data_IF_229204368092
#
_entry.id   IF_229204368092
#
_cell.length_a   1.000
_cell.length_b   1.000
_cell.length_c   1.000
_cell.angle_alpha   90.00
_cell.angle_beta   90.00
_cell.angle_gamma   90.00
#
_symmetry.space_group_name_H-M   'P 1'
#
loop_
_entity.id
_entity.type
_entity.pdbx_description
1 polymer ?
#
# COMPACT_ATOMS: atom_id res chain seq x y z
N UNK A 1 30.00 0.60 -24.57
CA UNK A 1 29.06 1.08 -23.63
C UNK A 1 29.01 -0.51 -22.67
N UNK A 2 29.41 0.09 -21.11
CA UNK A 2 29.36 -1.30 -19.85
C UNK A 2 27.85 -0.91 -19.47
N UNK A 3 27.02 -2.14 -19.62
CA UNK A 3 26.10 -2.17 -18.93
C UNK A 3 26.23 -2.20 -17.34
N UNK A 4 26.34 -0.41 -16.77
CA UNK A 4 25.90 -0.45 -15.66
C UNK A 4 24.81 -0.92 -15.09
N UNK A 5 24.82 -2.29 -14.24
CA UNK A 5 23.48 -2.81 -13.25
C UNK A 5 23.58 -2.08 -12.16
N UNK A 6 22.63 -1.17 -11.97
CA UNK A 6 22.29 -0.33 -10.70
C UNK A 6 21.02 -1.09 -10.25
N UNK A 7 21.95 -2.33 -9.41
CA UNK A 7 20.88 -3.48 -8.61
C UNK A 7 19.68 -2.89 -7.80
N UNK A 8 20.14 -1.65 -7.53
CA UNK A 8 18.52 -1.46 -6.97
C UNK A 8 17.55 -1.16 -8.19
N UNK A 9 17.95 -0.97 -9.30
CA UNK A 9 16.51 -0.59 -10.36
C UNK A 9 15.91 -1.99 -10.53
N UNK A 10 16.99 -3.34 -10.25
CA UNK A 10 16.26 -4.42 -11.03
C UNK A 10 15.25 -5.20 -9.62
N UNK A 11 15.63 -4.47 -8.63
CA UNK A 11 15.06 -5.04 -7.54
C UNK A 11 13.72 -4.51 -7.02
N UNK A 12 13.54 -3.13 -7.60
CA UNK A 12 12.51 -2.30 -7.55
C UNK A 12 11.60 -2.77 -8.93
N UNK A 13 12.19 -3.28 -9.85
CA UNK A 13 11.16 -3.28 -11.07
C UNK A 13 10.60 -4.43 -11.46
N UNK A 14 11.46 -6.01 -10.05
CA UNK A 14 10.57 -7.09 -10.06
C UNK A 14 9.76 -7.20 -8.97
N UNK A 15 10.09 -6.33 -7.59
CA UNK A 15 8.92 -5.80 -6.93
C UNK A 15 7.53 -5.24 -7.67
N UNK A 16 7.74 -4.47 -8.71
CA UNK A 16 6.45 -4.12 -9.42
C UNK A 16 6.09 -4.74 -10.00
N UNK A 17 6.47 -5.84 -10.70
CA UNK A 17 6.19 -7.24 -11.55
C UNK A 17 5.32 -7.86 -10.58
N UNK A 18 5.85 -8.29 -9.64
CA UNK A 18 5.54 -9.52 -8.71
C UNK A 18 4.02 -8.80 -7.92
N UNK A 19 4.14 -7.01 -7.77
CA UNK A 19 2.93 -6.73 -6.94
C UNK A 19 1.79 -6.98 -8.42
N UNK A 20 2.12 -6.15 -9.77
CA UNK A 20 1.17 -6.46 -10.66
C UNK A 20 1.04 -7.95 -11.21
N UNK A 21 1.42 -8.64 -11.21
CA UNK A 21 0.95 -10.10 -12.00
C UNK A 21 1.23 -11.06 -11.48
N UNK A 22 1.82 -10.99 -9.90
CA UNK A 22 1.82 -12.62 -9.34
C UNK A 22 2.97 -13.17 -9.62
N UNK A 23 3.48 -13.76 -8.18
CA UNK A 23 4.25 -15.12 -8.19
C UNK A 23 4.48 -15.81 -7.10
N UNK A 24 4.73 -16.67 -7.37
CA UNK A 24 4.57 -17.86 -6.23
C UNK A 24 6.30 -18.21 -6.20
N UNK A 25 6.62 -17.38 -4.68
CA UNK A 25 8.05 -17.42 -4.23
C UNK A 25 8.20 -19.01 -3.27
N UNK A 26 9.37 -19.44 -3.54
CA UNK A 26 9.97 -20.69 -2.86
C UNK A 26 11.31 -20.20 -2.02
N UNK A 27 11.20 -20.00 -0.71
CA UNK A 27 12.18 -19.45 -0.09
C UNK A 27 12.99 -20.06 0.81
N UNK A 28 14.32 -20.04 1.62
CA UNK A 28 14.24 -20.92 2.89
C UNK A 28 14.97 -19.51 3.74
N UNK A 29 14.64 -19.70 5.17
CA UNK A 29 14.71 -18.30 5.89
C UNK A 29 15.41 -19.23 7.22
N UNK A 30 16.62 -18.80 7.57
CA UNK A 30 17.40 -18.99 8.81
C UNK A 30 17.58 -17.71 9.52
N UNK A 31 17.02 -18.06 11.31
CA UNK A 31 17.15 -17.09 12.13
C UNK A 31 17.92 -17.32 12.68
N UNK A 32 18.97 -16.81 13.44
CA UNK A 32 19.98 -17.05 13.57
C UNK A 32 19.95 -16.29 14.63
N UNK A 33 20.45 -15.87 16.10
CA UNK A 33 21.27 -15.63 17.06
C UNK A 33 22.27 -15.99 17.76
N UNK A 34 23.20 -14.42 17.97
CA UNK A 34 24.28 -14.83 18.27
C UNK A 34 25.64 -15.31 17.59
N UNK A 35 24.78 -15.60 16.45
CA UNK A 35 25.69 -16.16 14.76
C UNK A 35 25.14 -17.40 14.94
N UNK A 36 24.50 -17.56 15.87
CA UNK A 36 23.90 -19.57 15.99
C UNK A 36 22.57 -19.54 15.30
N UNK A 37 22.30 -20.53 14.13
CA UNK A 37 21.23 -20.61 13.72
C UNK A 37 20.21 -21.79 14.52
N UNK A 38 19.08 -20.93 14.79
CA UNK A 38 18.62 -21.26 15.75
C UNK A 38 17.14 -22.06 15.01
N UNK A 39 16.60 -21.71 14.06
CA UNK A 39 15.44 -21.39 12.94
C UNK A 39 15.90 -21.76 11.91
N UNK A 40 14.97 -22.90 10.78
CA UNK A 40 15.21 -23.04 9.42
C UNK A 40 13.12 -23.20 9.08
N UNK A 41 13.18 -21.81 8.01
CA UNK A 41 11.75 -21.98 7.97
C UNK A 41 12.09 -22.12 6.21
N UNK A 42 11.16 -22.72 5.77
CA UNK A 42 10.85 -22.90 4.37
C UNK A 42 9.58 -22.53 3.85
N UNK A 43 9.49 -21.58 3.02
CA UNK A 43 8.25 -20.79 2.85
C UNK A 43 7.69 -20.93 1.39
N UNK A 44 6.86 -21.51 0.79
CA UNK A 44 6.36 -21.28 -0.48
C UNK A 44 5.10 -19.91 -0.22
N UNK A 45 5.00 -19.45 -1.20
CA UNK A 45 3.37 -18.28 -1.07
C UNK A 45 3.30 -17.82 -2.06
N UNK A 46 2.11 -17.37 -2.64
CA UNK A 46 1.62 -16.85 -3.84
C UNK A 46 2.01 -15.01 -3.19
N UNK A 47 2.51 -14.38 -3.91
CA UNK A 47 2.55 -12.83 -3.91
C UNK A 47 1.99 -11.83 -4.82
N UNK A 48 1.45 -10.67 -4.03
CA UNK A 48 1.07 -10.65 -5.41
C UNK A 48 0.25 -9.09 -4.53
N UNK A 49 0.23 -7.77 -5.96
CA UNK A 49 -0.46 -6.74 -5.04
C UNK A 49 -2.15 -7.04 -4.59
N UNK A 50 -2.39 -6.27 -3.60
CA UNK A 50 -4.20 -6.66 -2.97
C UNK A 50 -5.24 -6.39 -3.93
N UNK A 51 -4.82 -5.91 -4.65
CA UNK A 51 -5.99 -5.47 -5.86
C UNK A 51 -6.07 -6.89 -6.90
N UNK A 52 -4.42 -7.39 -7.32
CA UNK A 52 -4.13 -8.58 -8.47
C UNK A 52 -5.27 -9.57 -7.45
N UNK A 53 -4.71 -9.90 -5.78
CA UNK A 53 -4.73 -11.11 -5.25
C UNK A 53 -6.66 -11.64 -4.94
N UNK A 54 -7.31 -10.19 -5.04
CA UNK A 54 -8.85 -10.25 -5.19
C UNK A 54 -9.36 -9.94 -6.61
N UNK A 55 -8.77 -9.98 -7.77
CA UNK A 55 -9.03 -10.32 -8.89
C UNK A 55 -8.88 -12.28 -8.86
N UNK A 56 -8.03 -12.60 -8.47
CA UNK A 56 -7.67 -13.97 -8.48
C UNK A 56 -8.63 -14.49 -7.58
N UNK A 57 -10.02 -13.71 -7.12
CA UNK A 57 -10.84 -14.51 -5.38
C UNK A 57 -9.96 -14.92 -4.72
N UNK A 58 -9.03 -14.23 -4.19
CA UNK A 58 -8.61 -14.51 -3.23
C UNK A 58 -8.31 -13.23 -1.78
N UNK A 59 -9.21 -12.98 -0.82
CA UNK A 59 -8.81 -12.29 0.46
C UNK A 59 -10.00 -11.47 0.19
N UNK A 60 -11.32 -11.95 -0.44
CA UNK A 60 -12.27 -11.45 -0.32
C UNK A 60 -13.03 -10.76 0.85
N UNK A 61 -13.13 -11.86 1.46
CA UNK A 61 -13.66 -11.67 3.14
C UNK A 61 -12.47 -10.44 3.60
N UNK A 62 -11.32 -10.40 3.71
CA UNK A 62 -10.66 -9.93 3.97
C UNK A 62 -10.49 -8.77 3.87
N UNK A 63 -10.75 -7.72 2.61
CA UNK A 63 -10.79 -6.80 1.87
C UNK A 63 -12.06 -6.27 2.35
N UNK A 64 -13.21 -7.23 2.78
CA UNK A 64 -14.37 -6.32 2.88
C UNK A 64 -14.19 -6.39 4.48
N UNK A 65 -13.73 -7.15 5.76
CA UNK A 65 -13.22 -6.41 6.99
C UNK A 65 -12.61 -5.33 6.78
N UNK A 66 -11.47 -4.97 6.00
CA UNK A 66 -10.49 -4.23 5.95
C UNK A 66 -11.69 -2.85 5.46
N UNK A 67 -12.26 -2.87 4.60
CA UNK A 67 -13.17 -1.68 4.35
C UNK A 67 -14.28 -1.08 5.18
N UNK A 68 -14.29 -2.04 6.08
CA UNK A 68 -15.23 -1.54 7.48
C UNK A 68 -14.78 -0.66 8.27
N UNK A 69 -13.29 -1.17 8.54
CA UNK A 69 -12.65 -0.47 9.44
C UNK A 69 -11.80 1.13 8.41
N UNK A 70 -11.88 0.95 7.57
CA UNK A 70 -11.37 2.31 7.07
C UNK A 70 -12.68 2.81 6.54
N UNK A 71 -13.62 3.34 7.10
CA UNK A 71 -14.65 4.31 7.07
C UNK A 71 -14.04 5.35 7.53
N UNK A 72 -13.62 6.16 6.01
CA UNK A 72 -12.82 7.19 6.15
C UNK A 72 -14.16 8.60 7.31
N UNK A 73 -14.02 8.51 8.01
CA UNK A 73 -14.81 9.59 9.09
C UNK A 73 -14.91 10.92 8.21
N UNK A 74 -15.96 11.32 7.89
CA UNK A 74 -16.92 12.51 7.02
C UNK A 74 -15.65 13.31 7.91
N UNK A 75 -14.97 14.65 7.23
CA UNK A 75 -14.02 15.43 7.24
C UNK A 75 -14.34 16.24 6.32
N UNK A 76 -15.66 17.02 6.73
CA UNK A 76 -16.03 18.05 6.05
C UNK A 76 -15.49 18.45 4.59
N UNK A 77 -15.87 18.56 3.90
CA UNK A 77 -16.47 19.88 2.55
C UNK A 77 -16.50 20.84 3.36
N UNK A 78 -14.75 21.75 3.80
CA UNK A 78 -14.66 22.57 4.06
C UNK A 78 -15.10 24.32 3.05
N UNK A 79 -16.12 24.52 3.43
CA UNK A 79 -16.58 25.71 3.14
C UNK A 79 -16.10 26.06 1.84
N UNK A 80 -17.14 26.15 0.84
CA UNK A 80 -16.91 26.64 -0.63
C UNK A 80 -18.43 27.22 -0.80
N UNK A 81 -18.77 28.41 0.54
CA UNK A 81 -19.66 29.01 0.08
C UNK A 81 -19.76 30.71 0.04
N UNK A 82 -19.19 31.04 -1.18
CA UNK A 82 -19.96 32.34 -1.65
C UNK A 82 -19.34 33.63 -1.05
N UNK A 83 -18.38 34.31 -1.54
CA UNK A 83 -18.01 34.79 -1.67
C UNK A 83 -18.77 36.12 -1.93
N UNK A 84 -19.39 36.92 -1.02
CA UNK A 84 -19.95 38.16 -1.76
C UNK A 84 -19.35 39.68 -0.84
N UNK A 85 -19.16 40.59 -1.45
CA UNK A 85 -18.47 41.51 -1.20
C UNK A 85 -19.61 42.84 -1.60
N UNK A 86 -19.23 43.46 -0.69
CA UNK A 86 -20.48 44.46 -0.79
C UNK A 86 -21.26 45.19 0.71
N UNK A 87 -20.22 46.23 1.19
CA UNK A 87 -20.35 47.35 1.62
C UNK A 87 -20.92 47.79 2.52
N UNK A 88 -20.34 48.96 3.51
CA UNK A 88 -20.97 49.39 4.74
C UNK A 88 -21.77 50.67 4.28
N UNK A 89 -22.37 51.21 5.45
CA UNK A 89 -21.71 52.00 6.71
C UNK A 89 -23.10 51.52 8.29
N UNK A 90 -21.99 51.65 9.27
CA UNK A 90 -22.26 52.65 10.29
C UNK A 90 -23.66 53.32 10.51
N UNK A 91 -24.26 53.12 11.70
CA UNK A 91 -24.82 53.91 12.65
C UNK A 91 -26.09 53.06 13.40
N UNK A 92 -25.84 53.62 14.62
CA UNK A 92 -26.92 53.85 15.69
C UNK A 92 -27.05 53.20 16.69
N UNK A 93 -26.53 53.30 18.08
CA UNK A 93 -26.69 53.46 19.36
C UNK A 93 -25.75 53.20 20.54
#
# INVERSE_FOLDING_TARGET
MEPTKDDTHAIVEFVDVLLRDGAVLQADVIVTVADIPLIGISLRAAIAGMTTMIEYGLFEEWDTTHRQRATPGERSATSNAKVEPETEPLSDR
#
